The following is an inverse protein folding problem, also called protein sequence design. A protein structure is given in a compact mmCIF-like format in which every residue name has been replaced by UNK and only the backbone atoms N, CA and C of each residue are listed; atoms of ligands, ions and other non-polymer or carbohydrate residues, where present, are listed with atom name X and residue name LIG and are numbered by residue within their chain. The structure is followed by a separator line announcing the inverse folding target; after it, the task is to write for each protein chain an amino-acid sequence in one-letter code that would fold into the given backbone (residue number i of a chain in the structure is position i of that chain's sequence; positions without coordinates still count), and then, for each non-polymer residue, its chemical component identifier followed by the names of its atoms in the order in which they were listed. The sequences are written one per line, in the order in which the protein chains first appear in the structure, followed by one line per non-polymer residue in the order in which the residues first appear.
data_IF_050468150031
#
_entry.id   IF_050468150031
#
_cell.length_a   1.000
_cell.length_b   1.000
_cell.length_c   1.000
_cell.angle_alpha   90.00
_cell.angle_beta   90.00
_cell.angle_gamma   90.00
#
_symmetry.space_group_name_H-M   'P 1'
#
loop_
_entity.id
_entity.type
_entity.pdbx_description
1 polymer ?
#
# COMPACT_ATOMS: atom_id res chain seq x y z
N UNK A 1 18.54 -21.04 -9.35
CA UNK A 1 18.85 -20.14 -8.03
C UNK A 1 17.51 -20.67 -7.05
N UNK A 2 16.07 -20.79 -7.57
CA UNK A 2 15.00 -20.76 -7.07
C UNK A 2 14.99 -22.33 -6.23
N UNK A 3 15.40 -23.58 -7.03
CA UNK A 3 15.24 -24.92 -6.94
C UNK A 3 16.60 -24.91 -5.07
N UNK A 4 17.11 -23.89 -4.64
CA UNK A 4 18.20 -24.28 -3.34
C UNK A 4 17.24 -23.05 -2.22
N UNK A 5 16.71 -22.37 -2.85
CA UNK A 5 15.70 -21.61 -2.02
C UNK A 5 14.57 -22.28 -1.39
N UNK A 6 14.40 -22.62 0.13
CA UNK A 6 13.93 -23.32 0.72
C UNK A 6 12.06 -22.71 0.84
N UNK A 7 11.73 -21.45 1.02
CA UNK A 7 10.39 -21.38 0.76
C UNK A 7 9.99 -21.09 -0.35
N UNK A 8 11.01 -21.03 -1.95
CA UNK A 8 10.41 -21.11 -3.41
C UNK A 8 10.01 -22.31 -3.35
N UNK A 9 10.39 -23.28 -2.80
CA UNK A 9 10.88 -25.25 -3.34
C UNK A 9 9.24 -25.71 -2.14
N UNK A 10 8.94 -24.97 -0.83
CA UNK A 10 8.14 -25.25 -0.16
C UNK A 10 7.09 -24.91 -1.23
N UNK A 11 6.57 -23.60 -1.24
CA UNK A 11 5.56 -22.92 -1.90
C UNK A 11 5.33 -23.99 -3.50
N UNK A 12 6.23 -23.96 -4.46
CA UNK A 12 5.99 -24.93 -5.42
C UNK A 12 5.51 -26.10 -4.71
N UNK A 13 5.35 -26.91 -3.44
CA UNK A 13 4.93 -28.12 -3.46
C UNK A 13 3.74 -27.76 -2.55
N UNK A 14 3.52 -26.75 -2.40
CA UNK A 14 2.04 -26.09 -1.41
C UNK A 14 2.14 -26.21 -0.12
N UNK A 15 3.37 -26.07 0.22
CA UNK A 15 3.67 -25.97 2.11
C UNK A 15 4.01 -24.77 2.37
N UNK A 16 3.42 -24.83 3.67
CA UNK A 16 3.93 -23.48 4.45
C UNK A 16 4.34 -24.23 5.96
N UNK A 17 4.72 -23.36 6.57
CA UNK A 17 5.15 -23.45 7.99
C UNK A 17 5.69 -22.46 8.55
N UNK A 18 5.05 -22.13 10.00
CA UNK A 18 5.34 -20.98 10.55
C UNK A 18 6.78 -21.11 10.77
N UNK A 19 7.98 -19.78 10.91
CA UNK A 19 9.20 -19.66 11.24
C UNK A 19 9.22 -20.70 13.40
N UNK A 20 10.30 -21.26 13.14
CA UNK A 20 10.48 -21.88 14.73
C UNK A 20 11.62 -21.03 15.50
N UNK A 21 10.53 -20.21 16.52
CA UNK A 21 11.81 -19.75 17.22
C UNK A 21 12.59 -19.73 18.59
N UNK A 22 12.29 -21.35 18.35
CA UNK A 22 13.02 -22.12 19.53
C UNK A 22 14.67 -23.07 18.40
N UNK A 23 14.50 -22.38 17.02
CA UNK A 23 15.88 -23.11 16.83
C UNK A 23 15.95 -22.13 15.47
N UNK A 24 16.38 -20.78 16.21
CA UNK A 24 16.90 -20.02 14.99
C UNK A 24 18.31 -20.10 14.11
N UNK A 25 18.96 -20.98 14.17
CA UNK A 25 19.85 -21.09 13.82
C UNK A 25 19.59 -22.54 12.63
N UNK A 26 18.37 -22.88 12.32
CA UNK A 26 17.70 -23.38 11.57
C UNK A 26 17.44 -22.82 10.18
N UNK A 27 17.56 -23.19 8.79
CA UNK A 27 16.78 -22.82 7.59
C UNK A 27 15.50 -22.68 8.00
N UNK A 28 14.99 -23.48 8.55
CA UNK A 28 13.11 -23.52 9.37
C UNK A 28 13.09 -22.14 10.38
N UNK A 29 14.25 -21.78 11.36
CA UNK A 29 13.99 -20.51 12.25
C UNK A 29 14.23 -19.17 10.97
N UNK A 30 14.67 -18.82 9.98
CA UNK A 30 14.17 -17.80 8.70
C UNK A 30 13.65 -17.82 7.67
N UNK A 31 12.86 -18.25 8.17
CA UNK A 31 11.33 -18.27 7.35
C UNK A 31 10.82 -17.21 6.92
N UNK A 32 10.63 -16.24 5.69
CA UNK A 32 9.61 -15.17 5.60
C UNK A 32 8.49 -15.51 5.17
N UNK A 33 7.06 -14.82 5.83
CA UNK A 33 5.92 -14.68 5.74
C UNK A 33 4.91 -13.70 5.58
N UNK A 34 3.90 -13.48 4.90
CA UNK A 34 3.15 -12.39 5.18
C UNK A 34 1.54 -12.92 5.16
N UNK A 35 0.81 -12.05 5.41
CA UNK A 35 -0.34 -12.47 5.32
C UNK A 35 -1.08 -11.95 4.28
N UNK A 36 -2.18 -12.76 3.73
CA UNK A 36 -3.29 -12.35 3.03
C UNK A 36 -4.32 -11.87 3.48
N UNK A 37 -4.66 -10.67 3.70
CA UNK A 37 -6.23 -9.96 4.69
C UNK A 37 -6.79 -8.99 3.36
N UNK A 38 -8.22 -8.93 3.92
CA UNK A 38 -9.11 -7.92 3.47
C UNK A 38 -8.91 -6.41 3.65
N UNK A 39 -8.20 -5.60 3.09
CA UNK A 39 -7.69 -4.91 3.38
C UNK A 39 -8.83 -3.22 4.00
N UNK A 40 -9.52 -3.23 3.37
CA UNK A 40 -10.71 -2.71 3.89
C UNK A 40 -11.32 -2.66 6.07
N UNK A 41 -11.29 -4.21 6.01
CA UNK A 41 -11.47 -4.84 7.04
C UNK A 41 -10.02 -3.94 8.12
N UNK A 42 -8.70 -3.97 7.56
CA UNK A 42 -7.64 -4.01 8.55
C UNK A 42 -7.62 -2.02 8.48
N UNK A 43 -7.94 -1.77 7.03
CA UNK A 43 -7.88 -0.39 7.64
C UNK A 43 -8.82 0.31 8.44
N UNK A 44 -10.08 -0.53 8.40
CA UNK A 44 -11.60 0.08 9.41
C UNK A 44 -10.15 -0.29 10.69
N UNK A 45 -9.80 -1.50 10.92
CA UNK A 45 -9.18 -1.62 12.58
C UNK A 45 -8.19 -0.50 12.83
N UNK A 46 -7.00 -0.28 11.70
CA UNK A 46 -6.70 0.46 12.22
C UNK A 46 -6.60 1.94 12.35
N UNK A 47 -7.92 2.31 11.80
CA UNK A 47 -8.63 3.35 12.10
C UNK A 47 -8.85 3.12 13.90
N UNK A 48 -9.60 2.72 14.16
CA UNK A 48 -9.97 2.45 15.42
C UNK A 48 -8.98 2.52 16.92
N UNK A 49 -7.69 1.66 16.10
CA UNK A 49 -6.81 2.01 16.76
C UNK A 49 -5.73 3.24 16.89
N UNK A 50 -6.04 4.21 15.87
CA UNK A 50 -5.45 5.50 15.87
C UNK A 50 -6.09 6.01 16.60
N UNK A 51 -7.24 6.43 15.98
CA UNK A 51 -8.44 7.07 17.15
C UNK A 51 -8.36 6.98 18.76
N UNK A 52 -8.74 6.00 18.97
CA UNK A 52 -8.24 5.47 20.34
C UNK A 52 -6.96 6.11 20.68
N UNK A 53 -5.44 5.72 20.30
CA UNK A 53 -4.54 6.85 20.54
C UNK A 53 -3.94 8.13 19.99
N UNK A 54 -5.27 9.12 20.42
CA UNK A 54 -5.23 10.26 19.77
C UNK A 54 -5.00 10.93 18.57
N UNK A 55 -5.36 10.22 17.61
CA UNK A 55 -5.02 10.70 16.23
C UNK A 55 -6.60 11.40 15.39
N UNK A 56 -6.43 12.68 15.75
CA UNK A 56 -8.40 12.88 15.02
C UNK A 56 -8.21 12.90 13.95
N UNK A 57 -9.16 11.76 13.25
CA UNK A 57 -9.64 12.16 12.07
C UNK A 57 -10.56 13.49 12.09
N UNK A 58 -10.71 13.79 10.04
CA UNK A 58 -11.16 15.06 9.50
C UNK A 58 -11.70 14.33 8.51
N UNK A 59 -13.20 14.53 8.71
CA UNK A 59 -13.52 13.90 7.56
C UNK A 59 -14.42 15.04 6.70
N UNK A 60 -14.09 15.06 5.32
CA UNK A 60 -14.25 16.33 4.38
C UNK A 60 -13.05 16.02 3.22
N UNK A 61 -13.78 16.68 1.86
CA UNK A 61 -12.94 16.99 0.74
C UNK A 61 -12.24 18.11 0.60
N UNK A 62 -10.51 17.64 0.68
CA UNK A 62 -10.00 18.96 0.09
C UNK A 62 -10.36 19.31 -0.92
N UNK A 63 -10.15 20.75 -1.08
CA UNK A 63 -10.72 21.87 -2.35
C UNK A 63 -9.86 22.75 -2.65
N UNK A 64 -9.07 23.33 -1.61
CA UNK A 64 -7.75 24.11 -2.30
C UNK A 64 -6.94 23.70 -1.08
N UNK A 65 -5.37 24.06 -1.24
CA UNK A 65 -4.03 23.87 -0.51
C UNK A 65 -3.05 25.14 -0.47
N UNK A 66 -3.20 25.58 0.37
CA UNK A 66 -2.82 27.02 0.72
C UNK A 66 -1.35 26.74 0.98
N UNK A 67 -0.55 27.43 0.34
CA UNK A 67 1.50 27.61 0.65
C UNK A 67 1.59 28.73 1.35
N UNK A 68 2.68 28.33 1.96
CA UNK A 68 3.35 29.75 2.58
C UNK A 68 4.27 30.68 1.43
N UNK A 69 4.00 32.18 1.76
CA UNK A 69 4.47 32.95 0.61
C UNK A 69 6.11 32.84 0.15
N UNK A 70 6.78 32.34 1.62
CA UNK A 70 8.48 32.78 1.54
C UNK A 70 9.03 31.11 1.28
N UNK A 71 8.37 30.65 1.93
CA UNK A 71 9.14 29.00 1.71
C UNK A 71 8.62 28.54 0.44
N UNK A 72 7.29 28.60 -0.04
CA UNK A 72 6.64 27.99 -0.61
C UNK A 72 5.91 26.65 -0.20
N UNK A 73 6.32 26.16 1.44
CA UNK A 73 5.67 25.00 1.70
C UNK A 73 4.21 25.25 1.35
N UNK A 74 3.52 23.62 1.43
CA UNK A 74 2.09 23.62 2.22
C UNK A 74 1.82 23.97 3.29
N UNK A 75 1.05 25.11 3.53
CA UNK A 75 0.85 25.24 5.45
C UNK A 75 -0.61 24.89 5.88
N UNK A 76 -1.63 24.06 5.03
CA UNK A 76 -2.98 24.89 5.01
C UNK A 76 -3.64 23.72 4.29
N UNK A 77 -4.60 22.98 4.58
CA UNK A 77 -5.31 22.06 3.77
C UNK A 77 -6.68 22.87 3.43
N UNK A 78 -7.71 23.04 2.73
CA UNK A 78 -9.26 23.98 2.53
C UNK A 78 -9.75 22.54 2.61
N UNK A 79 -11.04 22.62 3.38
CA UNK A 79 -11.83 21.17 3.47
C UNK A 79 -13.15 22.26 2.53
N UNK A 80 -13.73 21.54 1.66
CA UNK A 80 -15.12 21.70 1.06
C UNK A 80 -16.53 22.26 1.46
N UNK A 81 -16.23 22.50 3.04
CA UNK A 81 -17.12 22.97 4.69
C UNK A 81 -16.44 24.22 5.01
N UNK A 82 -15.46 24.43 4.60
CA UNK A 82 -14.43 25.83 4.49
C UNK A 82 -13.87 25.48 5.64
N UNK A 83 -13.47 24.58 6.47
CA UNK A 83 -12.78 24.24 7.43
C UNK A 83 -11.38 24.13 6.86
N UNK A 84 -10.36 24.58 7.73
CA UNK A 84 -8.93 24.63 7.27
C UNK A 84 -8.34 23.59 8.06
N UNK A 85 -7.34 22.90 7.88
CA UNK A 85 -6.34 22.04 8.70
C UNK A 85 -5.03 22.35 8.52
N UNK A 86 -4.35 22.83 9.56
CA UNK A 86 -2.92 22.71 9.73
C UNK A 86 -1.95 21.73 10.15
N UNK A 87 -0.94 22.35 9.80
CA UNK A 87 0.27 20.89 9.70
C UNK A 87 1.64 21.64 9.75
N UNK A 88 2.89 20.46 10.47
CA UNK A 88 4.18 21.07 10.50
C UNK A 88 4.70 20.33 9.12
N UNK A 89 3.99 18.98 8.81
CA UNK A 89 4.26 18.07 7.96
C UNK A 89 3.24 17.81 7.10
N UNK A 90 3.18 17.08 6.26
CA UNK A 90 1.73 16.44 5.49
C UNK A 90 2.43 15.48 4.31
N UNK A 91 1.70 14.55 4.90
CA UNK A 91 1.97 13.09 3.84
C UNK A 91 1.02 12.99 2.82
N UNK A 92 0.90 13.14 1.39
CA UNK A 92 -0.27 12.77 0.87
C UNK A 92 -0.08 11.33 0.47
N UNK A 93 -1.21 10.84 1.04
CA UNK A 93 -1.66 9.58 0.65
C UNK A 93 -3.10 9.79 -0.24
N UNK A 94 -3.07 10.50 -1.22
CA UNK A 94 -4.63 10.97 -2.20
C UNK A 94 -4.24 10.02 -3.57
N UNK A 95 -3.11 8.96 -3.53
CA UNK A 95 -2.74 8.34 -4.86
C UNK A 95 -2.77 8.78 -5.97
N UNK A 96 -2.92 8.13 -6.96
CA UNK A 96 -2.40 8.63 -8.35
C UNK A 96 -3.23 10.58 -8.74
N UNK A 97 -4.11 10.59 -7.92
CA UNK A 97 -4.39 12.39 -7.79
C UNK A 97 -3.24 13.07 -7.35
N UNK A 98 -2.32 12.74 -6.46
CA UNK A 98 -0.80 13.28 -5.97
C UNK A 98 -1.55 15.11 -5.48
N UNK A 99 -2.18 15.34 -4.87
CA UNK A 99 -2.90 16.81 -4.53
C UNK A 99 -2.31 17.48 -3.85
N UNK A 100 -1.35 17.22 -3.20
CA UNK A 100 -0.42 17.98 -2.65
C UNK A 100 1.25 17.72 -2.96
N UNK A 101 1.58 16.67 -3.67
CA UNK A 101 2.64 16.62 -4.58
C UNK A 101 2.72 17.05 -5.68
N UNK A 102 1.80 16.75 -6.44
CA UNK A 102 1.04 16.78 -7.77
C UNK A 102 0.47 18.29 -8.49
N UNK A 103 -0.62 18.65 -7.45
CA UNK A 103 -1.49 19.59 -7.72
C UNK A 103 -0.70 21.40 -7.48
N UNK A 104 -0.50 20.87 -5.89
CA UNK A 104 -0.09 22.19 -5.07
C UNK A 104 1.05 22.49 -5.24
N UNK A 105 1.90 21.88 -5.11
CA UNK A 105 3.38 21.74 -5.08
C UNK A 105 3.74 21.45 -6.69
N UNK A 106 3.18 21.32 -8.01
CA UNK A 106 3.78 21.12 -9.05
C UNK A 106 5.01 20.48 -9.45
N UNK A 107 5.31 19.18 -8.71
CA UNK A 107 5.87 18.33 -8.81
C UNK A 107 5.23 17.14 -10.08
N UNK A 108 5.69 17.14 -11.51
CA UNK A 108 5.21 16.39 -12.32
C UNK A 108 5.73 14.67 -12.28
N UNK A 109 4.94 14.54 -13.10
CA UNK A 109 5.57 12.77 -13.29
C UNK A 109 6.32 12.41 -14.22
N UNK A 110 7.48 11.50 -14.27
CA UNK A 110 7.83 10.90 -15.17
C UNK A 110 7.68 9.93 -16.22
N UNK A 111 7.14 9.63 -16.98
CA UNK A 111 6.28 8.96 -18.23
C UNK A 111 7.20 7.64 -18.47
N UNK A 112 7.36 6.73 -17.99
CA UNK A 112 8.04 5.68 -17.93
C UNK A 112 6.98 3.77 -19.19
N UNK A 113 6.06 4.60 -19.70
CA UNK A 113 5.08 3.80 -20.15
C UNK A 113 6.21 2.73 -21.26
N UNK A 114 7.31 3.35 -21.85
CA UNK A 114 8.32 2.59 -23.00
C UNK A 114 9.07 2.11 -21.88
N UNK A 115 9.00 1.28 -20.35
CA UNK A 115 9.66 0.19 -19.81
C UNK A 115 8.56 -0.57 -19.40
N UNK A 116 7.43 0.33 -18.78
CA UNK A 116 6.32 -0.72 -17.99
C UNK A 116 4.94 -0.35 -19.30
N UNK A 117 4.70 -1.20 -19.59
CA UNK A 117 3.85 -1.25 -20.34
C UNK A 117 2.41 -1.43 -20.10
N UNK A 118 2.02 -1.83 -18.88
CA UNK A 118 0.80 -1.94 -18.08
C UNK A 118 0.55 -0.76 -17.43
N UNK A 119 -0.40 -0.13 -18.07
CA UNK A 119 -1.07 1.07 -16.93
C UNK A 119 -2.28 1.19 -16.10
N UNK A 120 -3.11 0.31 -16.48
CA UNK A 120 -3.59 -0.09 -15.29
C UNK A 120 -4.45 -1.31 -14.74
N UNK A 121 -5.25 -1.60 -14.11
CA UNK A 121 -5.19 -2.82 -13.27
C UNK A 121 -6.81 -3.06 -12.85
N UNK A 122 -7.36 -4.04 -12.60
CA UNK A 122 -8.55 -4.24 -12.49
C UNK A 122 -9.08 -4.96 -11.14
N UNK A 123 -9.08 -4.12 -10.32
CA UNK A 123 -9.17 -5.88 -9.07
C UNK A 123 -10.79 -5.80 -8.93
N UNK A 124 -10.94 -7.50 -8.78
CA UNK A 124 -12.25 -7.69 -9.16
C UNK A 124 -12.44 -9.27 -8.16
N UNK A 125 -13.04 -8.93 -7.18
CA UNK A 125 -13.76 -9.86 -6.26
C UNK A 125 -13.49 -11.70 -7.02
N UNK A 126 -13.28 -12.62 -6.83
CA UNK A 126 -13.41 -13.72 -7.06
C UNK A 126 -13.83 -14.87 -6.17
N UNK A 127 -13.58 -16.12 -6.76
CA UNK A 127 -14.38 -17.37 -5.69
C UNK A 127 -12.89 -17.58 -4.88
N UNK A 128 -12.70 -18.21 -3.86
CA UNK A 128 -11.87 -18.67 -3.47
C UNK A 128 -11.31 -20.13 -4.53
N UNK A 129 -10.03 -19.92 -5.18
CA UNK A 129 -8.79 -21.04 -5.83
C UNK A 129 -9.09 -22.06 -4.87
N UNK A 130 -9.63 -23.45 -5.23
CA UNK A 130 -8.70 -25.05 -4.24
C UNK A 130 -7.99 -25.63 -4.81
N UNK A 131 -6.87 -25.66 -4.33
CA UNK A 131 -6.26 -25.82 -3.06
C UNK A 131 -5.73 -24.23 -3.20
N UNK A 132 -5.73 -23.87 -1.77
CA UNK A 132 -5.25 -22.74 -1.18
C UNK A 132 -4.14 -22.48 -1.44
N UNK A 133 -3.43 -21.88 -2.11
CA UNK A 133 -1.55 -21.62 -2.47
C UNK A 133 -0.98 -21.00 -1.23
N UNK A 134 -0.29 -20.94 -0.70
CA UNK A 134 0.36 -20.36 0.40
C UNK A 134 1.52 -19.21 -0.41
N UNK A 135 1.15 -18.92 -0.86
CA UNK A 135 1.86 -17.43 -2.10
C UNK A 135 0.88 -16.21 -2.76
N UNK A 136 1.15 -15.31 -3.39
CA UNK A 136 0.50 -14.80 -4.31
C UNK A 136 0.32 -15.72 -5.72
N UNK A 137 -0.49 -16.05 -6.06
CA UNK A 137 -0.57 -16.70 -7.37
C UNK A 137 -0.41 -15.35 -8.49
N UNK A 138 0.32 -15.09 -9.43
CA UNK A 138 0.23 -14.01 -10.60
C UNK A 138 0.41 -15.47 -11.72
N UNK A 139 -0.23 -14.81 -12.76
CA UNK A 139 -0.85 -15.78 -13.91
C UNK A 139 -0.04 -14.68 -15.88
N UNK A 140 0.99 -15.15 -15.83
CA UNK A 140 1.24 -14.22 -17.24
C UNK A 140 0.21 -14.62 -18.09
N UNK A 141 -0.11 -13.31 -18.85
CA UNK A 141 -1.21 -13.51 -20.07
C UNK A 141 -0.93 -12.54 -21.20
N UNK A 142 -1.81 -12.75 -22.66
CA UNK A 142 -1.46 -12.06 -23.42
C UNK A 142 -1.48 -10.26 -23.58
N UNK A 143 -2.56 -9.52 -22.22
CA UNK A 143 -2.78 -8.48 -21.98
C UNK A 143 -1.88 -8.31 -20.87
N UNK A 144 -1.50 -8.88 -20.28
CA UNK A 144 -0.59 -8.38 -18.89
C UNK A 144 -0.71 -9.82 -17.79
N UNK A 145 -0.56 -9.26 -16.91
CA UNK A 145 -0.46 -10.62 -15.34
C UNK A 145 -1.48 -10.09 -14.59
#
# INVERSE_FOLDING_TARGET
FDAYALNCVAAMQNKFRYPDPRSPGSPLGGLDYAYHFDASLFARYLRGRSEANGVIRIEGKIVDVTRDRESGHVAQLVLDDGRAVDGDLFVDCSGMRALLIGDALGVGYEDWNHWLLNDRALAVPCERVAPLTPYTRVTARGAGW
#
